data_IF_442690751500
#
_entry.id   IF_442690751500
#
_cell.length_a   1.000
_cell.length_b   1.000
_cell.length_c   1.000
_cell.angle_alpha   90.00
_cell.angle_beta   90.00
_cell.angle_gamma   90.00
#
_symmetry.space_group_name_H-M   'P 1'
#
loop_
_entity.id
_entity.type
_entity.pdbx_description
1 polymer ?
#
# COMPACT_ATOMS: atom_id res chain seq x y z
N UNK A 1 -6.79 36.61 -15.42
CA UNK A 1 -5.38 37.00 -15.89
C UNK A 1 -4.55 37.21 -14.50
N UNK A 2 -5.35 38.22 -13.81
CA UNK A 2 -4.66 38.61 -12.70
C UNK A 2 -4.41 37.84 -11.50
N UNK A 3 -4.87 36.18 -11.04
CA UNK A 3 -4.49 35.03 -10.68
C UNK A 3 -3.08 34.35 -11.11
N UNK A 4 -2.98 34.28 -12.22
CA UNK A 4 -1.55 33.60 -12.95
C UNK A 4 -0.53 35.06 -12.66
N UNK A 5 -0.84 36.42 -12.81
CA UNK A 5 -0.11 37.39 -12.46
C UNK A 5 0.16 37.33 -10.64
N UNK A 6 -0.33 36.97 -10.01
CA UNK A 6 0.10 37.01 -8.61
C UNK A 6 0.66 36.12 -8.20
N UNK A 7 0.38 34.89 -8.57
CA UNK A 7 0.73 33.87 -8.49
C UNK A 7 2.27 33.55 -9.21
N UNK A 8 3.02 34.04 -10.07
CA UNK A 8 4.12 34.60 -10.66
C UNK A 8 4.66 35.57 -9.35
N UNK A 9 4.11 36.88 -8.74
CA UNK A 9 4.40 37.76 -8.30
C UNK A 9 4.69 36.90 -6.61
N UNK A 10 4.00 36.58 -6.09
CA UNK A 10 3.62 36.09 -4.66
C UNK A 10 3.74 34.21 -4.01
N UNK A 11 3.79 33.84 -5.38
CA UNK A 11 3.89 32.28 -5.24
C UNK A 11 5.09 31.73 -4.86
N UNK A 12 5.51 30.78 -4.50
CA UNK A 12 6.52 29.85 -3.57
C UNK A 12 7.65 29.33 -5.22
N UNK A 13 8.70 29.97 -5.17
CA UNK A 13 9.69 28.91 -5.86
C UNK A 13 9.65 27.80 -7.23
N UNK A 14 8.93 26.70 -6.45
CA UNK A 14 8.24 25.83 -7.39
C UNK A 14 7.16 25.87 -7.95
N UNK A 15 6.19 26.68 -7.43
CA UNK A 15 4.88 27.38 -7.99
C UNK A 15 5.12 28.55 -9.46
N UNK A 16 6.10 29.40 -8.81
CA UNK A 16 6.59 30.32 -10.03
C UNK A 16 7.50 29.58 -11.54
N UNK A 17 8.10 28.32 -10.56
CA UNK A 17 8.63 27.36 -11.80
C UNK A 17 7.81 26.64 -12.82
N UNK A 18 6.42 26.33 -12.26
CA UNK A 18 5.36 25.42 -13.20
C UNK A 18 4.70 26.23 -13.33
N UNK A 19 4.08 27.74 -13.39
CA UNK A 19 3.14 28.22 -14.26
C UNK A 19 4.14 28.86 -15.22
N UNK A 20 5.57 28.86 -15.35
CA UNK A 20 6.44 29.76 -16.22
C UNK A 20 6.44 29.04 -17.06
N UNK A 21 6.53 27.16 -16.21
CA UNK A 21 6.85 25.71 -17.70
C UNK A 21 5.68 26.07 -18.17
N UNK A 22 4.53 25.98 -17.83
CA UNK A 22 3.05 25.99 -18.16
C UNK A 22 2.94 27.07 -19.41
N UNK A 23 3.47 28.00 -18.78
CA UNK A 23 3.60 29.35 -20.43
C UNK A 23 4.51 29.05 -21.66
N UNK A 24 6.04 28.50 -20.98
CA UNK A 24 6.55 28.05 -21.86
C UNK A 24 6.16 26.85 -22.85
N UNK A 25 5.51 26.04 -22.54
CA UNK A 25 5.24 24.87 -22.95
C UNK A 25 4.36 25.37 -23.89
N UNK A 26 3.10 26.05 -24.08
CA UNK A 26 1.96 26.95 -24.21
C UNK A 26 2.48 27.69 -25.83
N UNK A 27 3.72 28.33 -25.61
CA UNK A 27 4.49 29.31 -26.20
C UNK A 27 4.65 28.39 -27.10
N UNK A 28 5.61 27.45 -26.95
CA UNK A 28 6.12 26.56 -27.65
C UNK A 28 5.29 25.84 -29.00
N UNK A 29 4.51 25.08 -28.10
CA UNK A 29 3.13 24.57 -28.84
C UNK A 29 2.42 25.36 -30.06
N UNK A 30 2.84 26.44 -29.01
CA UNK A 30 1.51 27.31 -30.82
C UNK A 30 3.40 28.13 -31.66
N UNK A 31 4.16 28.32 -31.89
CA UNK A 31 5.37 28.38 -32.48
C UNK A 31 5.64 27.12 -33.29
N UNK A 32 5.10 25.35 -32.71
CA UNK A 32 5.11 24.29 -33.39
C UNK A 32 3.86 24.41 -34.70
N UNK A 33 2.57 24.76 -34.21
CA UNK A 33 1.76 25.12 -35.14
C UNK A 33 2.02 26.07 -36.38
N UNK A 34 2.48 26.78 -35.60
CA UNK A 34 3.26 27.66 -36.91
C UNK A 34 4.03 27.48 -38.15
N UNK A 35 5.17 26.59 -37.48
CA UNK A 35 6.42 25.87 -38.25
C UNK A 35 5.75 24.75 -39.08
N UNK A 36 4.68 24.03 -38.78
CA UNK A 36 3.72 22.80 -39.17
C UNK A 36 3.14 23.46 -40.47
N UNK A 37 2.25 24.44 -40.52
CA UNK A 37 1.90 25.00 -42.05
C UNK A 37 2.90 25.82 -42.32
N UNK A 38 3.98 26.33 -41.90
CA UNK A 38 4.99 26.65 -42.99
C UNK A 38 5.86 25.68 -43.42
N UNK A 39 6.11 24.75 -43.14
CA UNK A 39 7.74 23.80 -43.37
C UNK A 39 6.61 22.65 -44.30
N UNK A 40 4.88 22.32 -43.86
CA UNK A 40 4.13 21.19 -44.21
C UNK A 40 5.00 20.12 -43.76
N UNK A 41 5.72 19.83 -42.27
CA UNK A 41 6.11 18.84 -41.87
C UNK A 41 5.21 18.45 -40.82
N UNK A 42 5.11 17.00 -41.08
CA UNK A 42 3.92 16.53 -39.72
C UNK A 42 4.64 16.75 -38.33
N UNK A 43 5.77 16.26 -38.46
CA UNK A 43 6.73 16.41 -36.77
C UNK A 43 6.20 17.44 -35.89
N UNK A 44 6.24 18.85 -36.79
CA UNK A 44 6.43 19.65 -36.25
C UNK A 44 4.80 20.06 -35.41
N UNK A 45 3.71 19.26 -36.24
CA UNK A 45 2.18 19.04 -36.31
C UNK A 45 2.25 18.12 -34.93
N UNK A 46 2.74 17.10 -34.62
CA UNK A 46 2.86 16.38 -33.09
C UNK A 46 3.60 16.80 -32.28
N UNK A 47 4.76 17.69 -32.19
CA UNK A 47 5.06 18.18 -31.21
C UNK A 47 4.46 19.67 -30.64
N UNK A 48 3.75 19.96 -31.31
CA UNK A 48 2.62 21.42 -30.59
C UNK A 48 0.99 20.22 -29.88
N UNK A 49 1.19 19.09 -30.50
CA UNK A 49 -0.16 18.14 -30.19
C UNK A 49 0.44 17.66 -28.51
N UNK A 50 1.68 17.19 -28.66
CA UNK A 50 2.17 16.76 -27.44
C UNK A 50 2.20 17.73 -26.60
N UNK A 51 3.26 18.87 -26.59
CA UNK A 51 2.69 20.29 -25.76
C UNK A 51 1.41 20.52 -25.42
N UNK A 52 1.04 20.41 -26.04
CA UNK A 52 -0.82 21.06 -25.50
C UNK A 52 -1.61 20.14 -24.46
N UNK A 53 -1.06 18.92 -24.72
CA UNK A 53 -1.24 17.48 -24.01
C UNK A 53 -0.96 17.87 -22.72
N UNK A 54 0.62 17.73 -22.53
CA UNK A 54 1.04 17.78 -21.67
C UNK A 54 0.55 19.19 -20.45
N UNK A 55 0.55 20.29 -21.45
CA UNK A 55 -0.26 21.31 -20.02
C UNK A 55 -1.21 21.19 -20.07
N UNK A 56 -2.12 20.64 -20.87
CA UNK A 56 -3.84 20.37 -20.09
C UNK A 56 -3.67 19.51 -19.03
N UNK A 57 -2.96 18.36 -19.31
CA UNK A 57 -2.45 17.37 -17.89
C UNK A 57 -2.37 17.78 -16.72
N UNK A 58 -1.17 19.42 -16.76
CA UNK A 58 -0.84 20.07 -15.69
C UNK A 58 -1.86 20.97 -15.35
N UNK A 59 -3.14 21.47 -15.95
CA UNK A 59 -4.04 22.05 -15.65
C UNK A 59 -5.10 21.13 -15.30
N UNK A 60 -5.30 20.44 -15.42
CA UNK A 60 -6.15 19.55 -14.39
C UNK A 60 -5.64 18.99 -13.17
N UNK A 61 -4.27 18.34 -13.21
CA UNK A 61 -3.88 18.03 -11.98
C UNK A 61 -4.10 19.64 -10.88
N UNK A 62 -3.99 20.74 -11.65
CA UNK A 62 -4.05 21.98 -10.45
C UNK A 62 -5.67 22.32 -10.11
N UNK A 63 -6.89 21.75 -10.94
CA UNK A 63 -8.09 21.60 -10.49
C UNK A 63 -8.82 20.79 -9.65
N UNK A 64 -8.43 19.84 -9.85
CA UNK A 64 -8.53 18.65 -8.71
C UNK A 64 -7.48 18.48 -7.45
N UNK A 65 -6.56 19.24 -7.56
CA UNK A 65 -5.82 19.89 -6.12
C UNK A 65 -7.08 20.88 -5.50
N UNK A 66 -7.85 21.99 -6.43
CA UNK A 66 -8.70 22.65 -5.19
C UNK A 66 -9.43 22.09 -4.74
N UNK A 67 -10.18 21.12 -5.83
CA UNK A 67 -11.33 20.58 -5.33
C UNK A 67 -11.26 19.97 -4.37
N UNK A 68 -9.85 19.11 -4.28
CA UNK A 68 -9.60 18.22 -3.01
C UNK A 68 -9.53 19.36 -1.82
N UNK A 69 -9.43 19.99 -1.84
CA UNK A 69 -8.86 21.36 -0.65
C UNK A 69 -10.14 21.72 -0.34
N UNK A 70 -11.09 22.13 -0.94
CA UNK A 70 -12.53 22.69 -0.52
C UNK A 70 -13.57 21.73 0.19
N UNK A 71 -13.29 19.99 -0.36
CA UNK A 71 -13.79 18.87 0.53
C UNK A 71 -12.76 18.92 1.71
N UNK A 72 -11.18 18.56 1.72
CA UNK A 72 -11.04 18.86 3.02
C UNK A 72 -11.09 20.23 3.96
N UNK A 73 -11.56 20.85 3.84
CA UNK A 73 -12.14 22.21 4.54
C UNK A 73 -13.49 22.08 5.05
N UNK A 74 -14.17 21.47 4.00
CA UNK A 74 -16.19 21.57 4.65
C UNK A 74 -15.88 19.61 5.42
N UNK A 75 -14.89 19.01 5.29
CA UNK A 75 -14.66 17.72 5.71
C UNK A 75 -14.19 18.05 7.54
N UNK A 76 -13.49 19.22 7.65
CA UNK A 76 -12.51 19.76 8.66
C UNK A 76 -13.52 20.53 9.40
N UNK A 77 -14.27 21.07 8.77
CA UNK A 77 -15.60 21.74 9.25
C UNK A 77 -16.45 21.08 10.11
N UNK A 78 -17.11 20.20 9.42
CA UNK A 78 -17.92 18.81 10.02
C UNK A 78 -17.43 18.42 10.96
N UNK A 79 -16.11 17.80 11.19
CA UNK A 79 -15.63 17.32 12.23
C UNK A 79 -14.81 17.78 13.65
N UNK A 80 -14.73 18.90 13.31
CA UNK A 80 -14.34 20.32 14.07
C UNK A 80 -15.57 20.74 15.05
N UNK A 81 -17.10 20.10 15.03
CA UNK A 81 -17.91 20.40 15.95
C UNK A 81 -18.22 19.78 16.82
N UNK A 82 -17.01 18.93 18.05
CA UNK A 82 -16.82 18.13 18.74
C UNK A 82 -16.05 18.17 19.71
N UNK A 83 -15.15 18.93 19.49
CA UNK A 83 -14.04 19.01 20.29
C UNK A 83 -13.43 20.52 20.61
N UNK A 84 -14.45 21.21 21.64
CA UNK A 84 -13.91 22.70 21.85
C UNK A 84 -12.63 22.62 22.46
N UNK A 85 -11.46 22.89 21.96
CA UNK A 85 -10.00 23.42 22.85
C UNK A 85 -9.23 24.02 21.68
N UNK A 86 -9.24 25.45 21.90
CA UNK A 86 -8.26 26.68 21.65
C UNK A 86 -7.53 26.30 20.13
N UNK A 87 -7.37 26.59 19.10
CA UNK A 87 -6.21 26.67 18.65
C UNK A 87 -5.94 27.82 17.31
N UNK A 88 -6.83 29.25 17.88
CA UNK A 88 -6.22 30.32 17.47
C UNK A 88 -4.66 30.41 17.05
N UNK A 89 -3.88 29.54 16.13
CA UNK A 89 -2.36 29.93 15.80
C UNK A 89 -1.91 28.57 14.81
N UNK A 90 -2.52 28.71 13.81
CA UNK A 90 -2.07 27.69 12.97
C UNK A 90 -2.52 28.33 11.13
N UNK A 91 -2.38 29.57 10.78
CA UNK A 91 -2.39 29.57 9.67
C UNK A 91 -0.89 30.20 9.56
N UNK A 92 -0.37 29.52 8.05
CA UNK A 92 0.75 29.45 7.35
C UNK A 92 2.20 28.35 7.77
N UNK A 93 1.87 27.22 7.74
CA UNK A 93 2.33 26.19 7.56
C UNK A 93 2.50 25.40 6.00
N UNK A 94 2.42 25.09 5.21
CA UNK A 94 2.36 24.73 3.88
C UNK A 94 3.27 23.30 4.25
N UNK A 95 3.06 21.62 5.24
CA UNK A 95 3.56 20.72 5.24
C UNK A 95 4.42 20.69 4.16
N UNK A 96 5.96 20.90 4.72
CA UNK A 96 6.87 20.20 3.47
C UNK A 96 6.77 18.95 3.34
N UNK A 97 6.68 18.45 1.93
CA UNK A 97 6.69 16.89 2.43
C UNK A 97 8.00 16.00 2.80
N UNK A 98 7.35 15.93 4.11
CA UNK A 98 8.91 14.76 4.63
C UNK A 98 9.59 14.30 3.92
N UNK A 99 9.35 13.35 3.00
CA UNK A 99 9.81 12.62 2.05
C UNK A 99 10.28 13.28 0.97
N UNK A 100 10.47 14.69 0.77
CA UNK A 100 10.72 15.54 -0.10
C UNK A 100 12.34 15.60 -0.18
N UNK A 101 13.03 15.60 1.18
CA UNK A 101 14.46 15.46 1.62
C UNK A 101 15.41 14.24 1.11
N UNK A 102 14.69 13.24 1.33
CA UNK A 102 14.99 11.97 0.50
C UNK A 102 15.37 11.64 -0.87
N UNK A 103 16.24 11.73 -1.52
CA UNK A 103 16.70 11.46 -3.15
C UNK A 103 17.76 10.10 -2.57
N UNK A 104 18.14 9.85 -4.03
CA UNK A 104 18.85 8.72 -3.60
C UNK A 104 20.47 8.53 -3.19
N UNK A 105 20.96 9.77 -3.24
CA UNK A 105 22.30 9.99 -2.21
C UNK A 105 22.28 10.03 -0.89
N UNK A 106 21.38 10.41 -0.64
CA UNK A 106 20.77 10.53 0.57
C UNK A 106 20.21 9.46 1.60
N UNK A 107 19.71 8.70 0.69
CA UNK A 107 18.79 7.24 1.33
C UNK A 107 20.17 6.34 0.99
N UNK A 108 21.61 6.49 0.33
CA UNK A 108 22.82 5.56 0.59
C UNK A 108 23.48 6.24 1.58
N UNK A 109 23.79 7.25 1.99
CA UNK A 109 24.43 7.93 2.69
C UNK A 109 23.47 7.34 4.15
N UNK A 110 22.45 7.34 4.21
CA UNK A 110 21.60 6.61 5.55
C UNK A 110 21.99 4.99 5.74
N UNK A 111 21.81 4.57 4.57
CA UNK A 111 22.81 3.19 4.49
C UNK A 111 24.00 2.94 5.56
N UNK A 112 24.66 3.64 4.86
CA UNK A 112 26.12 3.94 5.04
C UNK A 112 25.93 4.01 7.01
N UNK A 113 25.50 4.91 7.23
CA UNK A 113 25.28 5.51 8.26
C UNK A 113 24.74 4.47 9.98
N UNK A 114 23.81 3.79 8.99
CA UNK A 114 22.83 2.56 9.92
C UNK A 114 23.20 1.04 9.90
N UNK A 115 24.67 0.72 9.21
CA UNK A 115 25.35 -0.32 8.58
C UNK A 115 24.14 -0.76 8.10
N UNK A 116 23.10 -0.46 7.03
CA UNK A 116 22.44 -1.51 6.77
C UNK A 116 22.71 -2.65 5.80
N UNK A 117 22.30 -3.78 6.40
CA UNK A 117 22.84 -5.27 5.39
C UNK A 117 22.34 -4.91 4.15
N UNK A 118 23.14 -5.73 3.49
CA UNK A 118 22.85 -5.72 1.46
C UNK A 118 21.47 -6.75 1.38
N UNK A 119 21.07 -7.27 2.17
CA UNK A 119 19.46 -8.64 1.71
C UNK A 119 18.75 -7.69 2.18
N UNK A 120 18.61 -6.21 2.86
CA UNK A 120 17.43 -5.39 2.58
C UNK A 120 16.56 -5.78 2.22
N UNK A 121 15.19 -5.12 2.62
CA UNK A 121 13.53 -5.15 1.56
C UNK A 121 13.12 -4.00 2.27
N UNK A 122 12.53 -3.49 1.31
CA UNK A 122 11.50 -2.19 1.05
C UNK A 122 10.10 -2.98 1.73
N UNK A 123 9.78 -1.98 2.93
CA UNK A 123 8.72 -2.30 3.31
C UNK A 123 7.88 -1.26 4.01
N UNK A 124 6.04 -1.58 3.71
CA UNK A 124 5.96 0.14 4.52
C UNK A 124 5.34 -0.56 6.00
N UNK A 125 5.33 0.10 7.01
CA UNK A 125 4.75 -0.05 8.02
C UNK A 125 3.33 0.84 8.38
N UNK A 126 2.29 0.02 8.47
CA UNK A 126 1.19 1.03 8.37
C UNK A 126 0.93 1.26 9.91
N UNK A 127 1.10 0.76 10.95
CA UNK A 127 1.00 1.09 12.53
C UNK A 127 2.05 0.25 13.50
N UNK A 128 2.82 1.30 14.00
CA UNK A 128 3.44 -0.13 15.45
C UNK A 128 2.99 0.91 16.67
N UNK A 129 2.31 1.05 17.41
CA UNK A 129 2.23 1.52 18.31
C UNK A 129 3.26 1.61 19.84
N UNK A 130 3.65 0.67 19.52
CA UNK A 130 4.98 0.43 20.83
C UNK A 130 6.41 1.75 20.58
N UNK A 131 6.26 1.37 18.96
CA UNK A 131 7.85 2.62 18.55
C UNK A 131 7.02 3.93 17.66
N UNK A 132 5.55 3.90 18.32
CA UNK A 132 4.80 5.75 17.69
C UNK A 132 5.00 5.49 16.05
N UNK A 133 5.03 4.34 15.55
CA UNK A 133 5.03 4.57 13.85
C UNK A 133 3.96 4.82 13.18
N UNK A 134 3.88 5.85 12.15
CA UNK A 134 2.43 5.27 11.41
C UNK A 134 2.81 5.93 9.84
N UNK A 135 1.95 5.05 8.84
CA UNK A 135 2.01 4.80 7.55
C UNK A 135 3.43 5.15 6.72
N UNK A 136 4.92 4.70 7.56
CA UNK A 136 6.10 4.85 7.51
C UNK A 136 6.41 3.62 6.22
N UNK A 137 7.48 4.34 5.22
CA UNK A 137 8.55 3.58 4.85
C UNK A 137 9.29 3.26 5.97
N UNK A 138 9.69 1.92 5.07
CA UNK A 138 11.09 1.63 5.86
C UNK A 138 11.93 0.44 4.97
N UNK A 139 12.85 0.21 5.14
CA UNK A 139 13.75 -1.37 4.79
C UNK A 139 14.28 -2.05 6.17
N UNK A 140 13.44 -3.20 5.90
CA UNK A 140 14.05 -3.93 6.93
C UNK A 140 14.68 -5.46 6.27
N UNK A 141 15.93 -5.90 7.64
CA UNK A 141 16.03 -6.97 7.73
C UNK A 141 16.31 -7.66 8.80
N UNK A 142 17.05 -9.26 8.79
CA UNK A 142 17.00 -10.01 9.63
C UNK A 142 18.68 -10.13 10.44
N UNK A 143 19.07 -9.77 11.44
CA UNK A 143 20.57 -9.66 11.45
C UNK A 143 21.02 -10.35 13.20
N UNK A 144 21.99 -11.29 13.19
CA UNK A 144 22.29 -11.98 14.14
C UNK A 144 21.06 -11.84 15.57
N UNK A 145 20.16 -12.35 15.18
CA UNK A 145 19.00 -13.29 15.85
C UNK A 145 17.89 -11.72 16.26
N UNK A 146 18.34 -10.90 15.45
CA UNK A 146 17.41 -9.38 15.38
C UNK A 146 17.18 -9.32 14.17
N UNK A 147 15.61 -8.30 14.42
CA UNK A 147 14.98 -7.87 12.87
C UNK A 147 14.84 -6.60 13.10
N UNK A 148 15.68 -5.54 12.15
CA UNK A 148 16.09 -4.43 12.08
C UNK A 148 15.27 -3.59 10.99
N UNK A 149 14.38 -2.51 11.51
CA UNK A 149 13.71 -1.92 10.75
C UNK A 149 14.33 -0.35 10.52
N UNK A 150 14.26 0.10 8.98
CA UNK A 150 14.94 1.53 8.99
C UNK A 150 13.82 2.62 8.65
N UNK A 151 13.40 3.36 9.58
CA UNK A 151 12.00 4.02 9.23
C UNK A 151 12.38 5.26 8.19
N UNK A 152 12.16 5.87 7.52
CA UNK A 152 12.50 7.08 6.64
C UNK A 152 11.18 8.09 7.33
N UNK A 153 11.71 9.14 8.25
CA UNK A 153 10.07 9.91 8.56
C UNK A 153 11.01 11.30 9.00
N UNK A 154 10.71 12.25 9.65
CA UNK A 154 10.96 13.52 9.81
C UNK A 154 12.77 13.45 10.52
N UNK A 155 13.09 12.21 11.11
CA UNK A 155 14.49 11.82 10.98
C UNK A 155 14.87 10.22 10.85
N UNK A 156 15.44 10.16 10.20
CA UNK A 156 15.82 8.24 9.99
C UNK A 156 15.90 7.85 11.05
N UNK A 157 15.45 6.61 11.52
CA UNK A 157 15.55 6.04 12.91
C UNK A 157 15.79 4.79 12.74
N UNK A 158 16.30 4.08 13.70
CA UNK A 158 16.50 2.74 13.44
C UNK A 158 16.01 2.24 14.30
N UNK A 159 14.97 1.02 14.15
CA UNK A 159 14.17 0.10 15.66
C UNK A 159 15.03 -1.40 15.40
N UNK A 160 15.27 -1.61 16.03
CA UNK A 160 15.79 -3.10 16.33
C UNK A 160 15.05 -4.18 17.29
N UNK A 161 14.56 -5.19 16.91
CA UNK A 161 13.42 -6.11 17.93
C UNK A 161 14.03 -7.58 17.95
N UNK A 162 13.95 -8.43 18.72
CA UNK A 162 14.74 -9.44 19.00
C UNK A 162 13.63 -10.61 17.93
N UNK A 163 14.51 -11.71 16.88
CA UNK A 163 13.40 -12.65 16.46
C UNK A 163 12.32 -13.28 17.56
N UNK A 164 12.97 -13.30 19.02
CA UNK A 164 12.51 -14.38 19.55
C UNK A 164 10.95 -13.68 20.14
N UNK A 165 10.74 -12.10 19.65
CA UNK A 165 9.18 -11.61 19.96
C UNK A 165 9.32 -11.86 18.90
N UNK A 166 9.07 -11.79 17.66
CA UNK A 166 8.50 -12.47 16.58
C UNK A 166 7.90 -13.75 15.93
N UNK A 167 7.00 -13.71 16.72
CA UNK A 167 6.62 -15.58 16.67
C UNK A 167 5.91 -16.03 15.38
N UNK A 168 4.31 -14.79 15.61
CA UNK A 168 3.70 -15.20 14.27
C UNK A 168 3.49 -14.16 13.64
N UNK A 169 2.82 -14.50 12.38
CA UNK A 169 1.86 -12.89 11.50
C UNK A 169 0.73 -13.63 11.75
N UNK A 170 0.09 -12.19 12.06
CA UNK A 170 -1.60 -12.59 11.98
C UNK A 170 -2.14 -11.58 10.84
N UNK A 171 -3.33 -12.00 10.38
CA UNK A 171 -3.86 -11.50 9.59
C UNK A 171 -4.57 -10.54 10.03
N UNK A 172 -5.18 -9.14 10.01
CA UNK A 172 -6.25 -8.40 10.30
C UNK A 172 -7.38 -7.43 8.93
N UNK A 173 -8.36 -7.70 8.82
CA UNK A 173 -9.00 -7.68 7.85
C UNK A 173 -9.74 -6.95 7.42
N UNK A 174 -9.59 -5.79 7.04
CA UNK A 174 -10.67 -4.61 6.63
C UNK A 174 -10.55 -3.72 7.57
N UNK A 175 -9.38 -3.40 7.99
CA UNK A 175 -9.17 -1.87 8.87
C UNK A 175 -9.40 -0.83 7.78
N UNK A 176 -9.85 0.11 8.64
CA UNK A 176 -10.75 1.60 7.71
C UNK A 176 -9.43 2.07 6.74
N UNK A 177 -9.56 2.17 5.95
CA UNK A 177 -8.80 3.50 4.97
C UNK A 177 -9.27 4.79 4.55
N UNK A 178 -9.04 5.81 4.42
CA UNK A 178 -8.49 7.03 4.13
C UNK A 178 -8.41 6.99 2.58
N UNK A 179 -8.57 7.59 1.31
CA UNK A 179 -7.63 7.67 0.45
C UNK A 179 -7.42 8.85 0.15
N UNK A 180 -7.74 9.78 0.97
CA UNK A 180 -6.91 11.27 0.50
C UNK A 180 -6.20 11.26 2.11
N UNK A 181 -6.71 10.75 3.20
CA UNK A 181 -5.77 10.96 4.55
C UNK A 181 -4.24 10.08 4.72
N UNK A 182 -5.02 8.53 4.05
CA UNK A 182 -3.76 7.81 4.11
C UNK A 182 -2.51 7.86 3.37
N UNK A 183 -1.30 7.76 4.10
CA UNK A 183 -0.05 7.58 3.16
C UNK A 183 -0.19 9.05 2.44
N UNK A 184 -0.06 10.42 3.29
CA UNK A 184 0.07 11.49 2.65
C UNK A 184 1.17 11.83 1.98
N UNK A 185 2.43 11.69 2.86
CA UNK A 185 3.41 11.79 2.04
C UNK A 185 4.20 11.09 0.76
N UNK A 186 3.01 10.02 -0.12
CA UNK A 186 3.19 9.78 -1.78
C UNK A 186 2.58 9.80 -2.16
N UNK A 187 1.74 11.02 -2.10
CA UNK A 187 0.45 11.99 -2.25
C UNK A 187 1.58 12.37 -3.74
N UNK A 188 2.56 13.17 -2.76
CA UNK A 188 3.58 14.11 -3.96
C UNK A 188 4.73 13.12 -4.23
N UNK A 189 5.30 13.48 -6.28
CA UNK A 189 6.20 12.79 -6.32
C UNK A 189 7.62 13.40 -5.27
N UNK A 190 8.26 11.55 -5.16
CA UNK A 190 9.41 11.80 -4.58
C UNK A 190 10.49 10.60 -4.70
N UNK A 191 11.77 10.11 -4.50
CA UNK A 191 12.13 9.02 -4.39
C UNK A 191 11.45 8.03 -4.14
N UNK A 192 11.07 8.28 -2.76
CA UNK A 192 10.76 7.33 -1.71
C UNK A 192 9.39 6.83 -2.48
N UNK A 193 8.70 7.69 -2.76
CA UNK A 193 7.66 7.16 -3.60
C UNK A 193 7.96 6.11 -4.94
N UNK A 194 8.75 6.30 -5.84
CA UNK A 194 9.13 5.71 -7.13
C UNK A 194 9.33 4.16 -5.97
N UNK A 195 10.54 4.10 -5.05
CA UNK A 195 10.95 3.14 -4.41
C UNK A 195 9.68 2.31 -4.20
N UNK A 196 9.15 2.79 -3.07
CA UNK A 196 7.90 2.29 -2.23
C UNK A 196 6.60 1.75 -2.74
N UNK A 197 5.92 2.66 -4.10
CA UNK A 197 4.77 2.52 -4.46
C UNK A 197 4.52 1.15 -4.49
N UNK A 198 4.78 0.40 -5.20
CA UNK A 198 4.44 -0.68 -4.73
C UNK A 198 4.36 -2.00 -3.86
N UNK A 199 4.65 -0.73 -2.68
CA UNK A 199 4.51 -1.69 -1.25
C UNK A 199 3.04 -0.63 -0.45
N UNK A 200 2.78 0.06 -0.96
CA UNK A 200 1.69 0.34 -0.54
C UNK A 200 0.17 -0.47 -0.77
N UNK A 201 -0.42 -0.42 0.71
CA UNK A 201 -1.54 -1.15 0.53
C UNK A 201 -2.40 -1.05 -0.59
N UNK A 202 -3.33 -2.72 -0.81
CA UNK A 202 -4.20 -2.58 -1.74
C UNK A 202 -5.23 -2.12 -1.03
N UNK A 203 -6.26 -0.68 -1.56
CA UNK A 203 -7.36 -0.11 -1.06
C UNK A 203 -8.16 -1.42 -1.94
N UNK A 204 -9.76 -1.71 -1.22
CA UNK A 204 -10.96 -2.25 -1.31
C UNK A 204 -12.12 -1.45 -1.23
N UNK A 205 -12.90 -1.23 -2.21
CA UNK A 205 -14.52 -0.50 -1.72
C UNK A 205 -15.19 -1.30 -0.94
N UNK A 206 -15.92 -1.11 0.09
CA UNK A 206 -16.65 -1.59 0.77
C UNK A 206 -17.88 -0.10 0.76
N UNK A 207 -19.33 -1.42 0.74
CA UNK A 207 -20.00 -0.69 0.89
C UNK A 207 -21.36 -0.74 2.05
N UNK A 208 -21.07 0.15 3.48
CA UNK A 208 -21.69 -0.10 4.53
C UNK A 208 -23.08 1.10 4.30
N UNK A 209 -24.24 0.37 3.96
CA UNK A 209 -25.12 1.81 4.60
C UNK A 209 -25.38 2.45 3.21
N UNK A 210 -24.85 2.36 1.91
CA UNK A 210 -25.04 3.02 0.62
C UNK A 210 -24.15 4.36 0.85
N UNK A 211 -22.52 4.55 1.71
CA UNK A 211 -21.79 5.09 1.30
C UNK A 211 -20.83 4.28 0.96
N UNK A 212 -19.58 4.40 0.21
CA UNK A 212 -18.82 4.01 -0.02
C UNK A 212 -17.31 4.28 0.51
N UNK A 213 -16.90 3.38 1.64
CA UNK A 213 -15.78 3.29 2.09
C UNK A 213 -14.72 1.92 1.56
N UNK A 214 -13.74 3.12 1.78
CA UNK A 214 -12.62 2.23 1.36
C UNK A 214 -11.48 1.24 2.99
N UNK A 215 -11.01 0.57 2.42
CA UNK A 215 -10.75 -0.91 3.55
C UNK A 215 -9.54 -1.54 2.74
N UNK A 216 -8.48 -1.76 3.70
CA UNK A 216 -7.06 -2.54 3.55
C UNK A 216 -7.07 -3.64 4.08
N UNK A 217 -5.92 -4.50 4.04
CA UNK A 217 -5.73 -5.65 4.92
C UNK A 217 -4.36 -5.41 5.15
N UNK A 218 -4.52 -5.57 6.86
CA UNK A 218 -2.95 -5.69 7.53
C UNK A 218 -2.60 -6.67 7.97
N UNK A 219 -1.24 -7.34 8.02
CA UNK A 219 -0.86 -8.29 8.81
C UNK A 219 0.19 -8.03 9.78
N UNK A 220 0.15 -8.61 11.25
CA UNK A 220 0.51 -7.83 12.25
C UNK A 220 1.97 -9.02 12.50
N UNK A 221 3.01 -8.53 12.58
CA UNK A 221 4.01 -9.28 12.95
C UNK A 221 4.42 -8.93 14.77
N UNK A 222 3.51 -9.83 15.43
CA UNK A 222 4.10 -10.03 17.04
C UNK A 222 5.39 -9.40 17.01
N UNK A 223 5.00 -8.76 18.59
CA UNK A 223 3.97 -7.78 19.09
C UNK A 223 2.70 -7.16 18.46
N UNK A 224 3.58 -5.97 17.83
CA UNK A 224 2.57 -4.95 17.21
C UNK A 224 2.63 -4.56 15.76
N UNK A 225 3.64 -4.67 14.94
CA UNK A 225 3.90 -3.63 14.05
C UNK A 225 2.89 -4.70 13.02
N UNK A 226 2.20 -3.53 12.32
CA UNK A 226 1.54 -3.65 11.18
C UNK A 226 2.07 -2.90 10.16
N UNK A 227 2.32 -4.15 8.99
CA UNK A 227 2.52 -3.95 7.34
C UNK A 227 1.50 -4.32 6.62
N UNK A 228 1.51 -3.42 5.46
CA UNK A 228 0.65 -3.58 4.41
C UNK A 228 0.82 -5.38 3.67
N UNK A 229 -0.33 -5.29 3.02
CA UNK A 229 -0.50 -7.08 2.42
C UNK A 229 0.51 -6.53 1.21
N UNK A 230 0.89 -5.74 0.71
CA UNK A 230 2.25 -5.80 -0.51
C UNK A 230 3.38 -5.60 0.10
N UNK A 231 3.54 -5.91 1.27
CA UNK A 231 4.84 -5.82 1.94
C UNK A 231 5.02 -7.39 2.40
N UNK A 232 3.71 -8.04 3.09
CA UNK A 232 3.78 -9.25 3.82
C UNK A 232 4.46 -10.03 3.30
N UNK A 233 4.39 -10.42 1.35
CA UNK A 233 5.19 -11.06 1.03
C UNK A 233 7.30 -11.67 1.12
N UNK A 234 7.59 -10.47 1.46
CA UNK A 234 8.61 -10.18 1.58
C UNK A 234 9.29 -10.67 2.88
N UNK A 235 8.49 -10.56 4.15
CA UNK A 235 8.61 -10.81 5.18
C UNK A 235 8.67 -11.97 5.47
N UNK A 236 7.64 -13.03 4.88
CA UNK A 236 7.24 -14.31 4.92
C UNK A 236 8.60 -15.15 4.04
N UNK A 237 8.55 -14.87 3.34
CA UNK A 237 9.87 -15.14 2.67
C UNK A 237 11.62 -14.87 3.49
N UNK A 238 11.20 -14.19 4.27
CA UNK A 238 12.22 -13.83 4.98
C UNK A 238 12.55 -14.73 6.78
N UNK A 239 11.51 -14.54 6.88
CA UNK A 239 11.29 -15.26 8.26
C UNK A 239 10.39 -16.40 8.81
N UNK A 240 10.15 -17.24 7.44
CA UNK A 240 9.14 -18.07 7.39
C UNK A 240 8.26 -18.48 8.74
N UNK A 241 7.34 -17.74 8.99
CA UNK A 241 6.74 -17.84 10.10
C UNK A 241 5.26 -18.01 9.44
N UNK A 242 4.63 -18.82 10.19
CA UNK A 242 3.56 -19.26 10.17
C UNK A 242 2.29 -17.65 10.18
N UNK A 243 1.36 -17.84 9.05
CA UNK A 243 0.42 -17.22 9.32
C UNK A 243 -0.83 -17.50 10.21
N UNK A 244 -1.77 -16.52 11.01
CA UNK A 244 -2.48 -16.88 11.75
C UNK A 244 -3.75 -16.20 11.64
N UNK A 245 -4.87 -16.43 11.90
CA UNK A 245 -6.38 -15.68 11.71
C UNK A 245 -6.88 -15.51 13.84
N UNK A 246 -6.91 -14.72 13.71
CA UNK A 246 -7.73 -14.33 15.53
C UNK A 246 -9.40 -13.67 14.62
N UNK A 247 -9.75 -13.56 13.76
CA UNK A 247 -10.93 -13.39 13.41
C UNK A 247 -12.00 -14.76 13.58
N UNK A 248 -13.24 -14.70 14.02
CA UNK A 248 -13.65 -15.88 14.06
C UNK A 248 -14.21 -16.43 12.88
N UNK A 249 -14.13 -17.68 12.75
CA UNK A 249 -15.08 -18.36 11.64
C UNK A 249 -16.56 -18.40 11.83
N UNK A 250 -17.42 -18.64 10.94
CA UNK A 250 -18.47 -18.03 10.69
C UNK A 250 -19.38 -19.18 11.58
N UNK A 251 -19.03 -20.18 11.54
CA UNK A 251 -19.38 -21.68 12.44
C UNK A 251 -17.94 -21.93 12.85
N UNK A 252 -18.68 -22.50 13.97
CA UNK A 252 -17.85 -23.02 14.99
C UNK A 252 -17.39 -24.42 14.92
N UNK A 253 -18.66 -24.83 14.18
CA UNK A 253 -17.90 -26.46 13.31
C UNK A 253 -17.11 -26.42 12.15
N UNK A 254 -16.87 -25.53 11.89
CA UNK A 254 -15.92 -25.30 10.77
C UNK A 254 -14.16 -25.54 10.86
N UNK A 255 -13.84 -25.71 12.80
CA UNK A 255 -12.66 -25.25 13.35
C UNK A 255 -11.84 -26.75 13.30
N UNK A 256 -11.36 -26.50 12.16
CA UNK A 256 -9.93 -27.94 11.69
C UNK A 256 -8.82 -27.73 10.96
N UNK A 257 -7.55 -27.52 11.59
CA UNK A 257 -6.65 -27.15 11.26
C UNK A 257 -6.69 -27.33 9.98
N UNK A 258 -6.38 -28.50 8.96
CA UNK A 258 -6.81 -28.23 7.81
C UNK A 258 -7.58 -27.63 7.15
N UNK A 259 -8.96 -26.89 7.40
CA UNK A 259 -9.88 -25.91 6.78
C UNK A 259 -8.96 -24.33 7.25
N UNK A 260 -8.39 -24.15 8.14
CA UNK A 260 -7.82 -22.92 8.76
C UNK A 260 -6.64 -22.86 7.94
N UNK A 261 -5.91 -23.73 7.44
CA UNK A 261 -4.72 -23.88 6.63
C UNK A 261 -5.51 -23.43 4.71
N UNK A 262 -6.65 -23.70 5.14
CA UNK A 262 -7.05 -23.79 3.12
C UNK A 262 -7.49 -22.41 3.25
N UNK A 263 -7.96 -22.01 4.63
CA UNK A 263 -8.74 -20.24 4.46
C UNK A 263 -7.99 -19.68 4.36
N UNK A 264 -6.42 -19.67 5.12
CA UNK A 264 -5.50 -18.55 5.57
C UNK A 264 -4.40 -18.88 3.79
N UNK A 265 -4.73 -19.87 3.33
CA UNK A 265 -4.18 -19.92 1.29
C UNK A 265 -5.30 -19.27 0.81
N UNK A 266 -5.97 -19.44 1.08
CA UNK A 266 -7.41 -18.56 0.23
C UNK A 266 -7.00 -16.96 0.34
N UNK A 267 -7.10 -16.58 1.77
CA UNK A 267 -6.63 -15.09 1.80
C UNK A 267 -5.04 -14.43 1.69
N UNK A 268 -4.34 -15.45 1.56
CA UNK A 268 -2.86 -15.24 0.95
C UNK A 268 -2.82 -15.10 -0.65
N UNK A 269 -3.76 -15.62 -1.25
CA UNK A 269 -4.18 -15.45 -2.66
C UNK A 269 -4.90 -14.39 -2.93
N UNK A 270 -5.91 -13.95 -2.30
CA UNK A 270 -6.44 -13.03 -2.77
C UNK A 270 -5.85 -11.28 -2.65
N UNK A 271 -5.29 -11.69 -1.19
CA UNK A 271 -4.38 -10.27 -1.08
C UNK A 271 -2.78 -10.27 -2.13
N UNK A 272 -2.61 -11.47 -2.77
CA UNK A 272 -1.82 -11.15 -3.78
C UNK A 272 -0.38 -11.82 -3.12
N UNK A 273 -0.69 -12.09 -2.01
CA UNK A 273 1.01 -12.37 -1.36
C UNK A 273 1.39 -13.88 -1.80
N UNK A 274 0.43 -14.56 -2.22
CA UNK A 274 1.03 -15.99 -2.91
C UNK A 274 0.15 -15.63 -4.17
N UNK A 275 1.27 -16.41 -5.40
CA UNK A 275 0.54 -16.71 -6.93
C UNK A 275 -0.70 -18.26 -7.00
N UNK A 276 -1.43 -18.08 -7.85
CA UNK A 276 -1.87 -18.77 -8.02
C UNK A 276 -1.46 -20.43 -8.09
N UNK A 277 -0.51 -20.38 -9.02
CA UNK A 277 0.77 -21.49 -9.08
C UNK A 277 1.40 -22.15 -7.26
N UNK A 278 1.71 -21.43 -6.34
CA UNK A 278 1.45 -21.49 -5.32
C UNK A 278 1.12 -21.56 -4.09
N UNK A 279 -0.35 -21.39 -4.56
CA UNK A 279 -1.68 -21.60 -3.85
C UNK A 279 -1.77 -23.12 -3.98
N UNK A 280 -1.76 -23.57 -5.53
CA UNK A 280 -2.25 -24.94 -5.87
C UNK A 280 -1.38 -26.01 -5.51
N UNK A 281 -0.26 -25.23 -5.56
CA UNK A 281 0.92 -26.70 -5.04
C UNK A 281 0.69 -27.08 -3.48
N UNK A 282 0.54 -26.34 -2.45
CA UNK A 282 0.23 -25.53 -0.84
C UNK A 282 -1.30 -26.23 -0.76
N UNK A 283 -2.62 -26.38 -1.64
CA UNK A 283 -3.19 -26.92 -0.97
C UNK A 283 -3.30 -28.32 -1.28
N UNK A 284 -2.66 -29.02 -2.91
CA UNK A 284 -2.36 -30.65 -3.07
C UNK A 284 -1.64 -30.66 -2.31
N UNK A 285 -0.93 -30.57 -1.47
CA UNK A 285 -0.29 -30.93 0.18
C UNK A 285 -0.64 -31.10 0.95
N UNK A 286 -2.18 -30.05 1.34
CA UNK A 286 -2.77 -29.95 2.67
C UNK A 286 -3.64 -30.89 2.70
N UNK A 287 -3.95 -31.65 1.25
CA UNK A 287 -5.13 -32.54 0.88
C UNK A 287 -4.98 -33.36 0.92
N UNK A 288 -3.53 -34.01 0.68
CA UNK A 288 -3.24 -34.93 1.06
C UNK A 288 -2.58 -35.43 2.07
N UNK A 289 -1.93 -34.22 3.25
CA UNK A 289 -1.82 -34.27 4.75
C UNK A 289 -2.88 -34.84 5.18
N UNK A 290 -4.12 -34.33 4.56
CA UNK A 290 -5.41 -34.32 5.30
C UNK A 290 -6.10 -35.85 4.93
N UNK A 291 -5.75 -36.70 3.50
CA UNK A 291 -6.13 -37.90 3.08
C UNK A 291 -5.25 -39.12 4.43
N UNK A 292 -4.16 -38.39 4.89
CA UNK A 292 -3.26 -39.65 5.26
C UNK A 292 -3.51 -39.15 6.99
N UNK A 293 -3.99 -38.14 6.89
CA UNK A 293 -4.52 -38.06 8.23
C UNK A 293 -5.20 -39.06 9.64
N UNK A 294 -4.71 -39.59 10.40
CA UNK A 294 -5.51 -40.41 11.43
C UNK A 294 -6.49 -39.89 11.79
N UNK A 295 -7.93 -39.58 11.09
CA UNK A 295 -9.16 -39.28 11.64
C UNK A 295 -10.00 -40.38 11.32
N UNK A 296 -11.47 -40.21 11.40
CA UNK A 296 -12.55 -40.84 10.93
C UNK A 296 -12.55 -40.89 9.56
N UNK A 297 -13.54 -41.56 8.17
CA UNK A 297 -13.47 -41.42 6.60
C UNK A 297 -14.86 -39.74 7.39
N UNK A 298 -15.70 -40.35 8.49
CA UNK A 298 -16.74 -38.95 8.28
C UNK A 298 -16.54 -37.59 8.61
N UNK A 299 -15.47 -37.71 9.15
CA UNK A 299 -14.73 -36.70 9.61
C UNK A 299 -13.73 -35.83 8.63
N UNK A 300 -13.11 -36.87 7.60
CA UNK A 300 -12.80 -36.41 6.53
C UNK A 300 -13.41 -35.88 5.24
N UNK A 301 -14.36 -36.76 5.14
CA UNK A 301 -15.69 -36.20 4.26
C UNK A 301 -16.37 -35.59 4.85
N UNK A 302 -16.71 -34.94 5.94
CA UNK A 302 -16.86 -33.42 6.24
C UNK A 302 -15.85 -32.32 5.93
N UNK A 303 -14.97 -32.29 6.84
CA UNK A 303 -13.94 -31.58 6.08
C UNK A 303 -13.51 -31.21 4.78
N UNK A 304 -13.55 -32.28 3.55
CA UNK A 304 -13.58 -32.07 2.53
C UNK A 304 -14.70 -31.01 2.04
N UNK A 305 -16.10 -31.41 2.10
CA UNK A 305 -17.17 -30.90 2.29
C UNK A 305 -17.43 -29.04 2.46
N UNK A 306 -16.75 -29.09 3.68
CA UNK A 306 -16.63 -27.75 4.60
C UNK A 306 -15.75 -26.92 3.36
N UNK A 307 -14.83 -27.62 2.94
CA UNK A 307 -13.50 -26.87 2.49
C UNK A 307 -14.00 -26.30 0.46
N UNK A 308 -15.06 -27.30 0.22
CA UNK A 308 -15.54 -26.94 -1.22
C UNK A 308 -16.83 -25.91 -1.02
N UNK A 309 -17.75 -26.32 0.20
CA UNK A 309 -18.90 -25.18 0.35
C UNK A 309 -18.32 -23.55 1.09
N UNK A 310 -17.27 -23.50 1.51
CA UNK A 310 -16.63 -22.53 1.61
C UNK A 310 -15.76 -21.61 0.43
N UNK A 311 -15.88 -22.61 -0.63
CA UNK A 311 -14.81 -21.96 -2.01
C UNK A 311 -14.02 -22.37 -1.82
N UNK A 312 -12.93 -22.86 -1.05
CA UNK A 312 -11.58 -23.10 -0.73
C UNK A 312 -11.05 -23.64 -1.64
N UNK A 313 -11.58 -24.59 -2.06
CA UNK A 313 -11.07 -26.16 -3.08
C UNK A 313 -11.93 -26.35 -3.75
N UNK A 314 -12.03 -26.55 -5.23
CA UNK A 314 -13.05 -26.90 -6.16
C UNK A 314 -13.19 -28.51 -6.14
N UNK A 315 -14.41 -28.82 -6.94
CA UNK A 315 -15.34 -30.02 -6.68
C UNK A 315 -14.47 -31.13 -7.42
N UNK A 316 -13.53 -31.06 -8.14
CA UNK A 316 -12.80 -31.89 -9.25
C UNK A 316 -11.85 -32.33 -7.88
N UNK A 317 -10.64 -31.37 -7.24
CA UNK A 317 -10.35 -31.57 -5.87
C UNK A 317 -10.81 -32.71 -5.10
N UNK A 318 -11.68 -32.04 -4.51
CA UNK A 318 -12.45 -33.10 -3.49
C UNK A 318 -12.85 -34.30 -4.13
N UNK A 319 -13.74 -34.39 -5.13
CA UNK A 319 -13.86 -36.18 -5.36
C UNK A 319 -12.19 -36.74 -5.90
N UNK A 320 -11.28 -36.31 -6.22
CA UNK A 320 -9.85 -37.13 -6.49
C UNK A 320 -9.24 -37.90 -5.39
N UNK A 321 -9.91 -36.36 -4.43
CA UNK A 321 -8.98 -36.64 -2.89
C UNK A 321 -10.17 -37.92 -1.88
N UNK A 322 -11.28 -37.81 -2.18
CA UNK A 322 -12.28 -38.49 -1.88
C UNK A 322 -12.16 -39.96 -2.07
N UNK A 323 -11.79 -40.07 -3.71
CA UNK A 323 -11.53 -41.23 -4.04
C UNK A 323 -10.29 -42.19 -3.75
N UNK A 324 -9.36 -41.49 -3.39
CA UNK A 324 -7.95 -41.89 -2.96
C UNK A 324 -7.85 -42.35 -1.05
N UNK A 325 -8.85 -41.67 -0.35
CA UNK A 325 -8.67 -42.41 0.70
C UNK A 325 -9.44 -43.63 0.66
N UNK A 326 -8.78 -44.29 0.99
CA UNK A 326 -10.09 -46.13 0.54
C UNK A 326 -10.43 -46.35 2.64
#
# INVERSE_FOLDING_TARGET
>A
MNKIWNGLRYGNKKTKGYILATILLLSFGSVSVGFTVAKKSPLWGMSAIFCFLVAFLFITSLSFHKTGKQIIKKTREEHALSDDISNEHLEEEIEENIFGKYDEETVKGVFIKYKVNKDHKPIIIDHCQSEKVRQCPAYIWSDRGNLNLLLFEEETRKITIPLSKVTKIIYEKGVLADPLLDYEGFQKPSFLKMVFSSYLPTLYEDSKEGRKVYRKNLYVLSPDIKVTNTSIRTIMDMLKLDLSYEGRFADPGMHNPYFEKAYLLSIMLRDGVITVSEFKVRIKKLLQQLSEANISNDEFHLYIRQMVNARLITKDYAEYYLAYRK
#
